data_IF_331628411210
#
_entry.id   IF_331628411210
#
_cell.length_a   1.000
_cell.length_b   1.000
_cell.length_c   1.000
_cell.angle_alpha   90.00
_cell.angle_beta   90.00
_cell.angle_gamma   90.00
#
_symmetry.space_group_name_H-M   'P 1'
#
loop_
_entity.id
_entity.type
_entity.pdbx_description
1 polymer ?
#
# COMPACT_ATOMS: atom_id res chain seq x y z
N UNK A 1 -18.61 -21.95 -22.44
CA UNK A 1 -17.35 -21.98 -22.24
C UNK A 1 -16.73 -20.74 -21.50
N UNK A 2 -16.54 -20.66 -20.04
CA UNK A 2 -16.30 -19.70 -19.03
C UNK A 2 -14.71 -19.57 -20.04
N UNK A 3 -14.13 -18.65 -20.40
CA UNK A 3 -12.73 -18.37 -21.40
C UNK A 3 -11.84 -18.28 -20.19
N UNK A 4 -10.44 -18.52 -20.26
CA UNK A 4 -9.32 -18.37 -19.65
C UNK A 4 -9.61 -16.96 -19.35
N UNK A 5 -9.53 -16.16 -20.07
CA UNK A 5 -9.49 -14.26 -19.28
C UNK A 5 -10.30 -14.33 -18.54
N UNK A 6 -11.87 -14.67 -18.38
CA UNK A 6 -12.97 -14.64 -17.74
C UNK A 6 -12.64 -15.30 -15.94
N UNK A 7 -11.88 -16.44 -15.80
CA UNK A 7 -11.49 -16.69 -14.64
C UNK A 7 -10.47 -15.56 -14.32
N UNK A 8 -9.44 -15.23 -15.12
CA UNK A 8 -8.22 -14.48 -14.70
C UNK A 8 -8.96 -12.96 -13.88
N UNK A 9 -9.89 -12.26 -14.62
CA UNK A 9 -10.69 -11.37 -14.56
C UNK A 9 -11.43 -11.80 -13.28
N UNK A 10 -11.59 -12.77 -12.89
CA UNK A 10 -12.59 -13.28 -11.51
C UNK A 10 -11.53 -13.11 -9.95
N UNK A 11 -10.56 -13.83 -10.78
CA UNK A 11 -9.48 -14.20 -9.65
C UNK A 11 -8.85 -12.27 -9.51
N UNK A 12 -8.37 -11.42 -10.33
CA UNK A 12 -7.81 -10.18 -10.59
C UNK A 12 -8.97 -9.59 -9.26
N UNK A 13 -9.76 -9.26 -9.68
CA UNK A 13 -11.78 -8.60 -9.14
C UNK A 13 -11.12 -8.76 -7.57
N UNK A 14 -11.40 -10.38 -7.15
CA UNK A 14 -11.03 -10.56 -5.86
C UNK A 14 -10.06 -10.01 -5.15
N UNK A 15 -8.97 -10.41 -5.85
CA UNK A 15 -7.55 -9.77 -5.51
C UNK A 15 -7.56 -8.63 -5.17
N UNK A 16 -7.94 -7.60 -5.97
CA UNK A 16 -8.22 -5.83 -5.79
C UNK A 16 -9.19 -5.56 -4.17
N UNK A 17 -9.67 -6.32 -3.67
CA UNK A 17 -10.45 -5.93 -2.25
C UNK A 17 -9.71 -5.78 -1.62
N UNK A 18 -8.38 -7.24 -1.56
CA UNK A 18 -7.76 -8.14 -0.24
C UNK A 18 -6.58 -6.60 -0.52
N UNK A 19 -6.10 -5.95 -1.44
CA UNK A 19 -4.80 -5.37 -1.51
C UNK A 19 -5.17 -4.25 -0.86
N UNK A 20 -6.33 -3.52 -1.05
CA UNK A 20 -7.05 -2.13 -0.19
C UNK A 20 -6.96 -2.36 1.58
N UNK A 21 -7.35 -3.69 1.46
CA UNK A 21 -7.34 -3.90 2.79
C UNK A 21 -5.77 -3.78 3.76
N UNK A 22 -5.10 -4.75 2.90
CA UNK A 22 -3.63 -5.36 3.54
C UNK A 22 -2.92 -4.00 3.20
N UNK A 23 -3.28 -2.96 2.52
CA UNK A 23 -2.51 -1.89 2.36
C UNK A 23 -2.83 -1.24 3.86
N UNK A 24 -4.25 -0.95 3.97
CA UNK A 24 -4.77 -0.38 5.46
C UNK A 24 -4.09 -0.88 6.71
N UNK A 25 -4.02 -2.55 6.78
CA UNK A 25 -3.48 -3.25 7.89
C UNK A 25 -2.16 -2.74 7.98
N UNK A 26 -1.18 -2.97 6.83
CA UNK A 26 0.09 -2.56 6.92
C UNK A 26 0.50 -1.57 7.98
N UNK A 27 -0.23 -0.17 7.16
CA UNK A 27 -0.35 1.10 7.91
C UNK A 27 -0.59 1.25 9.34
N UNK A 28 -1.53 0.72 9.38
CA UNK A 28 -2.19 0.74 10.88
C UNK A 28 -1.30 -0.16 12.00
N UNK A 29 -0.67 -1.46 11.60
CA UNK A 29 0.34 -2.15 11.71
C UNK A 29 1.33 -1.38 12.06
N UNK A 30 2.42 -0.45 11.42
CA UNK A 30 3.45 0.33 11.30
C UNK A 30 3.19 1.51 12.83
N UNK A 31 1.82 2.37 12.88
CA UNK A 31 1.91 3.00 13.49
C UNK A 31 1.17 2.33 14.98
N UNK A 32 1.58 1.21 15.03
CA UNK A 32 1.01 0.63 16.52
C UNK A 32 2.55 0.38 16.98
N UNK A 33 3.39 -0.47 16.26
CA UNK A 33 4.65 -0.30 15.88
C UNK A 33 5.19 0.52 16.61
N UNK A 34 5.19 1.62 16.15
CA UNK A 34 5.83 2.56 16.27
C UNK A 34 5.26 3.36 17.82
N UNK A 35 4.69 3.26 17.87
CA UNK A 35 4.11 4.02 19.22
C UNK A 35 4.38 3.38 20.54
N UNK A 36 4.31 1.78 20.47
CA UNK A 36 4.86 0.95 21.17
C UNK A 36 6.11 1.00 21.80
N UNK A 37 6.83 1.44 20.33
CA UNK A 37 8.62 1.55 21.06
C UNK A 37 8.90 2.99 21.59
N UNK A 38 7.78 3.76 20.70
CA UNK A 38 7.94 5.44 21.64
C UNK A 38 7.62 5.57 22.90
N UNK A 39 6.82 4.25 23.74
CA UNK A 39 6.30 4.40 24.58
C UNK A 39 6.95 3.06 25.71
N UNK A 40 7.62 2.50 24.77
CA UNK A 40 8.22 1.12 25.56
C UNK A 40 9.08 1.18 27.22
N UNK A 41 8.39 0.86 28.39
CA UNK A 41 9.44 1.06 29.46
C UNK A 41 10.64 0.29 29.38
N UNK A 42 12.02 0.79 29.49
CA UNK A 42 13.25 0.25 29.28
C UNK A 42 13.86 -0.48 28.25
N UNK A 43 13.46 0.95 26.96
CA UNK A 43 14.13 0.50 26.12
C UNK A 43 15.40 1.71 26.19
N UNK A 44 17.40 1.62 26.09
CA UNK A 44 17.67 2.46 25.95
C UNK A 44 17.22 3.71 25.23
N UNK A 45 17.49 4.71 25.55
CA UNK A 45 17.42 6.01 25.24
C UNK A 45 18.69 6.51 23.19
N UNK A 46 19.67 5.34 23.88
CA UNK A 46 20.15 5.69 22.68
C UNK A 46 19.88 4.44 21.19
N UNK A 47 19.15 3.67 21.95
CA UNK A 47 18.52 2.73 20.56
C UNK A 47 17.33 2.89 20.21
N UNK A 48 16.81 3.52 20.53
CA UNK A 48 15.11 4.22 20.72
C UNK A 48 14.78 4.60 19.27
N UNK A 49 15.91 5.94 18.76
CA UNK A 49 15.66 6.83 17.44
C UNK A 49 15.87 5.59 16.49
N UNK A 50 16.82 4.97 16.12
CA UNK A 50 16.78 4.09 15.43
C UNK A 50 15.81 2.67 15.19
N UNK A 51 15.68 2.16 16.27
CA UNK A 51 14.10 1.19 16.30
C UNK A 51 13.43 2.48 15.49
N UNK A 52 12.92 3.43 15.88
CA UNK A 52 11.42 4.14 15.40
C UNK A 52 11.68 3.87 13.86
N UNK A 53 12.79 4.96 13.54
CA UNK A 53 13.36 4.99 12.03
C UNK A 53 12.55 3.98 11.23
N UNK A 54 13.53 2.90 11.84
CA UNK A 54 13.54 1.65 10.79
C UNK A 54 12.13 1.22 10.81
N UNK A 55 10.78 1.42 11.45
CA UNK A 55 9.74 1.03 11.59
C UNK A 55 9.21 1.99 10.59
N UNK A 56 9.42 3.25 10.37
CA UNK A 56 8.86 3.76 9.64
C UNK A 56 9.36 3.50 8.13
N UNK A 57 10.42 3.48 8.02
CA UNK A 57 10.92 3.22 6.92
C UNK A 57 10.86 2.01 6.39
N UNK A 58 10.94 1.01 6.68
CA UNK A 58 10.02 -0.70 6.89
C UNK A 58 8.38 -0.53 6.74
N UNK A 59 7.76 0.16 7.24
CA UNK A 59 6.51 0.25 6.99
C UNK A 59 6.00 1.14 5.44
N UNK A 60 6.88 2.33 5.62
CA UNK A 60 6.79 3.51 3.86
C UNK A 60 6.93 2.39 3.15
N UNK A 61 8.20 1.45 2.91
CA UNK A 61 8.83 0.72 1.92
C UNK A 61 7.67 -0.84 1.77
N UNK A 62 6.65 -1.22 2.99
CA UNK A 62 5.50 -2.30 2.97
C UNK A 62 4.90 -1.37 2.16
N UNK A 63 4.34 -0.31 2.34
CA UNK A 63 2.91 0.15 1.85
C UNK A 63 2.79 0.73 0.49
N UNK A 64 4.54 1.23 0.08
CA UNK A 64 5.09 1.32 -1.03
C UNK A 64 4.78 0.23 -2.38
N UNK A 65 5.44 -0.82 -1.45
CA UNK A 65 5.49 -2.21 -2.35
C UNK A 65 3.62 -2.81 -2.80
N UNK A 66 2.99 -2.80 -1.35
CA UNK A 66 1.37 -2.86 -1.53
C UNK A 66 0.34 -2.27 -2.48
N UNK A 67 1.10 -0.83 -2.66
CA UNK A 67 0.32 0.23 -3.58
C UNK A 67 1.01 0.22 -5.18
N UNK A 68 2.00 -0.15 -5.13
CA UNK A 68 3.14 -0.49 -6.40
C UNK A 68 2.55 -2.14 -7.16
N UNK A 69 2.34 -3.22 -6.74
CA UNK A 69 1.48 -4.33 -6.79
C UNK A 69 -0.46 -3.85 -7.37
N UNK A 70 -0.74 -2.99 -6.38
CA UNK A 70 -1.99 -3.05 -6.33
C UNK A 70 -2.12 -2.18 -8.32
N UNK A 71 -1.08 -1.13 -8.94
CA UNK A 71 -0.94 -0.38 -9.98
C UNK A 71 -1.06 -1.52 -11.06
N UNK A 72 -0.37 -2.23 -10.60
CA UNK A 72 0.31 -3.38 -11.88
C UNK A 72 -1.30 -4.26 -12.04
N UNK A 73 -1.80 -4.62 -10.73
CA UNK A 73 -3.08 -5.53 -10.65
C UNK A 73 -4.09 -4.42 -11.73
N UNK A 74 -4.76 -3.36 -11.30
CA UNK A 74 -5.13 -2.23 -11.87
C UNK A 74 -5.06 -2.02 -13.61
N UNK A 75 -3.76 -1.99 -13.59
CA UNK A 75 -3.64 -2.22 -15.32
C UNK A 75 -3.80 -3.32 -16.41
N UNK A 76 -3.43 -4.47 -15.39
CA UNK A 76 -3.94 -6.15 -16.17
C UNK A 76 -5.84 -6.06 -16.36
N UNK A 77 -5.85 -5.25 -14.93
CA UNK A 77 -7.64 -5.82 -15.45
C UNK A 77 -8.41 -4.87 -16.29
N UNK A 78 -7.59 -3.74 -16.73
CA UNK A 78 -7.64 -2.30 -17.60
C UNK A 78 -7.49 -3.20 -18.86
N UNK A 79 -6.28 -3.75 -19.12
CA UNK A 79 -6.17 -4.47 -20.20
C UNK A 79 -7.17 -5.50 -21.02
N UNK A 80 -7.66 -6.49 -19.75
CA UNK A 80 -8.86 -7.07 -19.98
C UNK A 80 -9.99 -6.93 -20.47
N UNK A 81 -10.49 -5.66 -20.01
CA UNK A 81 -11.66 -5.12 -19.80
C UNK A 81 -11.59 -4.43 -21.31
N UNK A 82 -10.36 -3.53 -21.34
CA UNK A 82 -10.34 -3.08 -23.08
C UNK A 82 -10.67 -3.73 -24.14
N UNK A 83 -9.99 -5.28 -23.89
CA UNK A 83 -9.60 -6.06 -25.07
C UNK A 83 -11.05 -6.95 -24.90
N UNK A 84 -12.12 -6.94 -24.00
CA UNK A 84 -13.27 -7.49 -24.13
C UNK A 84 -14.34 -6.18 -24.89
N UNK A 85 -13.76 -5.36 -24.53
CA UNK A 85 -14.85 -3.92 -25.39
C UNK A 85 -14.35 -4.10 -26.77
N UNK A 86 -13.29 -3.95 -26.89
CA UNK A 86 -12.95 -4.44 -28.55
C UNK A 86 -13.30 -5.48 -29.26
N UNK A 87 -13.42 -6.15 -28.87
CA UNK A 87 -13.61 -7.83 -28.99
C UNK A 87 -15.38 -7.57 -29.38
N UNK A 88 -15.96 -6.65 -28.97
CA UNK A 88 -17.39 -6.46 -29.11
C UNK A 88 -18.64 -7.47 -28.40
N UNK A 89 -18.04 -7.48 -26.64
CA UNK A 89 -18.45 -8.69 -26.15
C UNK A 89 -19.70 -7.11 -25.16
N UNK A 90 -21.05 -7.51 -25.43
CA UNK A 90 -21.95 -6.50 -24.58
C UNK A 90 -21.51 -6.57 -22.86
N UNK A 91 -21.68 -5.39 -22.51
CA UNK A 91 -21.86 -5.52 -20.71
C UNK A 91 -20.57 -5.36 -20.26
N UNK A 92 -19.43 -5.39 -20.73
CA UNK A 92 -18.15 -5.06 -19.71
C UNK A 92 -18.30 -3.17 -19.29
N UNK A 93 -18.83 -3.31 -18.15
CA UNK A 93 -18.74 -1.70 -17.38
C UNK A 93 -16.79 -1.66 -17.12
N UNK A 94 -16.00 -0.59 -17.58
CA UNK A 94 -14.72 -0.49 -17.43
C UNK A 94 -14.92 0.30 -15.76
N UNK A 95 -14.16 -0.41 -14.81
CA UNK A 95 -14.01 -0.47 -13.40
C UNK A 95 -13.10 1.20 -13.35
N UNK A 96 -13.98 2.38 -12.50
CA UNK A 96 -13.02 3.44 -12.51
C UNK A 96 -12.21 3.22 -11.96
N UNK A 97 -11.33 3.88 -12.19
CA UNK A 97 -9.59 3.77 -12.11
C UNK A 97 -9.82 4.08 -10.61
N UNK A 98 -8.87 3.56 -10.02
CA UNK A 98 -9.43 4.29 -8.47
C UNK A 98 -7.75 5.32 -8.07
N UNK A 99 -9.14 6.69 -7.86
CA UNK A 99 -8.26 8.14 -7.67
C UNK A 99 -7.51 7.97 -6.40
N UNK A 100 -7.43 6.77 -5.52
CA UNK A 100 -6.99 6.52 -4.70
C UNK A 100 -5.12 6.87 -4.46
N UNK A 101 -4.69 6.64 -5.95
CA UNK A 101 -3.24 7.25 -5.88
C UNK A 101 -2.92 8.33 -5.19
N UNK A 102 -3.84 9.31 -5.23
CA UNK A 102 -3.21 10.45 -3.72
C UNK A 102 -3.27 10.42 -2.35
N UNK A 103 -4.42 9.65 -2.01
CA UNK A 103 -4.02 9.47 -0.65
C UNK A 103 -2.69 8.26 -0.25
N UNK A 104 -3.07 7.10 -1.10
CA UNK A 104 -1.65 6.30 -0.76
C UNK A 104 -0.33 6.44 -0.78
N UNK A 105 -0.08 7.32 -1.78
CA UNK A 105 1.11 8.15 -1.95
C UNK A 105 1.33 8.69 -1.01
N UNK A 106 0.26 9.64 -0.86
CA UNK A 106 0.65 10.87 0.48
C UNK A 106 0.80 10.14 1.95
N UNK A 107 0.39 8.71 2.38
CA UNK A 107 0.66 8.05 2.84
C UNK A 107 1.94 7.16 3.00
N UNK A 108 2.89 7.12 2.18
CA UNK A 108 3.33 6.76 2.03
C UNK A 108 4.33 7.82 2.25
N UNK A 109 4.80 9.03 1.64
CA UNK A 109 5.31 10.37 2.03
C UNK A 109 5.43 10.70 3.18
N UNK A 110 4.35 10.42 3.83
CA UNK A 110 3.54 10.75 5.75
C UNK A 110 4.93 9.79 6.46
N UNK A 111 4.61 8.73 5.90
CA UNK A 111 5.64 7.63 6.75
C UNK A 111 7.24 8.02 6.70
N UNK A 112 7.51 8.28 5.47
CA UNK A 112 8.63 8.57 5.38
C UNK A 112 9.02 9.72 6.08
N UNK A 113 8.42 10.72 5.79
CA UNK A 113 8.30 12.10 6.51
C UNK A 113 8.83 12.56 7.91
N UNK A 114 8.04 11.00 8.44
CA UNK A 114 8.47 11.07 9.75
C UNK A 114 9.67 10.57 10.34
N UNK A 115 9.71 9.66 9.65
CA UNK A 115 10.96 9.26 9.58
C UNK A 115 11.94 10.04 9.79
N UNK A 116 12.38 10.78 8.66
CA UNK A 116 13.09 12.12 8.84
C UNK A 116 13.19 13.13 9.82
N UNK A 117 11.77 13.20 10.40
CA UNK A 117 11.24 13.88 11.11
C UNK A 117 11.83 13.05 12.37
N UNK A 118 11.90 12.06 12.81
CA UNK A 118 12.60 11.52 14.23
C UNK A 118 14.44 11.70 13.96
N UNK A 119 15.05 10.78 13.20
CA UNK A 119 15.95 11.45 12.56
C UNK A 119 16.38 12.81 13.08
N UNK A 120 15.98 13.73 12.19
CA UNK A 120 16.50 15.31 12.27
C UNK A 120 16.06 15.70 13.90
N UNK A 121 15.23 15.15 14.92
CA UNK A 121 14.45 15.32 16.34
C UNK A 121 16.43 14.69 16.85
N UNK A 122 16.30 13.75 17.05
CA UNK A 122 17.79 13.06 17.51
C UNK A 122 19.15 13.67 16.77
N UNK A 123 18.81 14.37 15.95
CA UNK A 123 20.70 15.41 15.37
C UNK A 123 20.51 16.08 16.54
N UNK A 124 19.26 16.76 16.50
CA UNK A 124 18.88 18.63 17.14
C UNK A 124 19.56 18.62 18.20
N UNK A 125 18.79 17.36 19.33
CA UNK A 125 19.82 17.06 20.54
C UNK A 125 20.31 16.62 20.85
#
# INVERSE_FOLDING_TARGET
MTGPLETQYTALTQTRLHFGRLYWLSVAFTLVAFAVVAHAPGAPSFARPGLQVAILWMGALISWRLYALEMRYEAQLAAIEQHWIQSGIAGVQPSPASDGRGSRLWTVLALAGLGLAVLGRDLLV
#
